data_IF_815087042320
#
_entry.id   IF_815087042320
#
_cell.length_a   1.000
_cell.length_b   1.000
_cell.length_c   1.000
_cell.angle_alpha   90.00
_cell.angle_beta   90.00
_cell.angle_gamma   90.00
#
_symmetry.space_group_name_H-M   'P 1'
#
loop_
_entity.id
_entity.type
_entity.pdbx_description
1 polymer ?
#
# COMPACT_ATOMS: atom_id res chain seq x y z
N UNK A 1 -9.63 5.64 26.22
CA UNK A 1 -9.84 6.20 24.68
C UNK A 1 -9.66 5.59 23.69
N UNK A 2 -8.62 4.52 23.75
CA UNK A 2 -8.73 3.19 22.39
C UNK A 2 -10.21 2.63 22.40
N UNK A 3 -10.17 2.35 23.63
CA UNK A 3 -12.07 1.45 23.46
C UNK A 3 -13.31 2.25 23.34
N UNK A 4 -12.93 3.99 22.74
CA UNK A 4 -13.90 4.94 22.30
C UNK A 4 -13.74 5.15 20.43
N UNK A 5 -12.77 4.77 19.95
CA UNK A 5 -12.22 5.25 18.48
C UNK A 5 -12.60 3.62 17.94
N UNK A 6 -12.64 2.42 18.49
CA UNK A 6 -13.27 1.25 18.16
C UNK A 6 -14.76 1.39 18.35
N UNK A 7 -15.55 1.90 18.83
CA UNK A 7 -16.96 2.22 19.14
C UNK A 7 -17.93 2.72 18.05
N UNK A 8 -16.69 4.06 17.64
CA UNK A 8 -16.96 4.90 16.66
C UNK A 8 -17.84 4.79 15.42
N UNK A 9 -16.73 3.33 15.51
CA UNK A 9 -16.61 2.80 13.57
C UNK A 9 -17.65 1.86 13.81
N UNK A 10 -18.41 1.58 15.06
CA UNK A 10 -19.45 -0.19 14.46
C UNK A 10 -21.12 0.49 15.07
N UNK A 11 -21.39 2.25 15.04
CA UNK A 11 -22.39 2.52 15.17
C UNK A 11 -23.40 3.13 13.97
N UNK A 12 -23.43 1.81 12.71
CA UNK A 12 -24.29 2.03 11.95
C UNK A 12 -24.55 1.16 11.25
N UNK A 13 -25.54 0.31 12.15
CA UNK A 13 -26.35 -1.16 11.81
C UNK A 13 -27.39 -1.35 12.88
N UNK A 14 -28.25 -0.58 13.22
CA UNK A 14 -29.30 -1.31 14.32
C UNK A 14 -30.35 -1.95 13.21
N UNK A 15 -30.20 -3.31 13.29
CA UNK A 15 -31.25 -4.22 12.36
C UNK A 15 -31.81 -4.35 13.93
N UNK A 16 -33.53 -4.18 13.49
CA UNK A 16 -34.85 -4.59 14.15
C UNK A 16 -35.47 -5.45 13.66
N UNK A 17 -34.96 -6.32 15.12
CA UNK A 17 -35.76 -7.63 14.70
C UNK A 17 -37.00 -8.02 15.05
N UNK A 18 -37.69 -8.41 13.49
CA UNK A 18 -39.24 -8.46 13.73
C UNK A 18 -39.30 -10.10 13.44
N UNK A 19 -39.65 -10.70 14.94
CA UNK A 19 -39.86 -12.27 14.46
C UNK A 19 -41.03 -12.84 14.01
N UNK A 20 -40.69 -13.29 13.28
CA UNK A 20 -42.23 -14.44 12.05
C UNK A 20 -41.41 -15.49 11.64
N UNK A 21 -41.99 -16.55 12.69
CA UNK A 21 -41.75 -17.62 11.88
C UNK A 21 -42.31 -18.56 10.83
N UNK A 22 -41.89 -18.23 9.87
CA UNK A 22 -41.76 -18.93 8.32
C UNK A 22 -40.99 -19.91 7.79
N UNK A 23 -40.58 -21.22 7.90
CA UNK A 23 -39.43 -22.02 7.66
C UNK A 23 -39.21 -21.95 5.75
N UNK A 24 -38.12 -21.10 5.50
CA UNK A 24 -37.96 -21.43 4.42
C UNK A 24 -36.11 -22.31 4.55
N UNK A 25 -36.32 -23.02 4.16
CA UNK A 25 -35.12 -24.20 3.99
C UNK A 25 -33.75 -22.94 2.84
N UNK A 26 -33.00 -22.79 3.50
CA UNK A 26 -31.41 -21.87 2.62
C UNK A 26 -31.55 -23.01 1.08
N UNK A 27 -31.59 -22.23 0.31
CA UNK A 27 -31.38 -23.12 -1.25
C UNK A 27 -29.48 -23.43 -1.16
N UNK A 28 -28.97 -25.09 -0.92
CA UNK A 28 -27.72 -25.53 -1.44
C UNK A 28 -26.96 -24.59 -2.11
N UNK A 29 -26.04 -23.65 -1.50
CA UNK A 29 -25.16 -23.14 -2.73
C UNK A 29 -23.81 -24.07 -2.64
N UNK A 30 -24.39 -25.03 -4.18
CA UNK A 30 -23.62 -25.24 -5.08
C UNK A 30 -22.84 -24.65 -5.50
N UNK A 31 -21.83 -24.07 -4.76
CA UNK A 31 -20.51 -23.14 -5.83
C UNK A 31 -19.80 -24.10 -5.65
N UNK A 32 -19.43 -25.31 -6.19
CA UNK A 32 -18.18 -25.95 -6.73
C UNK A 32 -17.07 -24.77 -7.96
N UNK A 33 -17.06 -23.81 -7.25
CA UNK A 33 -15.62 -22.72 -7.87
C UNK A 33 -14.68 -23.79 -7.65
N UNK A 34 -14.36 -24.16 -9.36
CA UNK A 34 -13.33 -24.95 -10.12
C UNK A 34 -12.14 -24.00 -9.34
N UNK A 35 -11.40 -24.04 -8.58
CA UNK A 35 -10.17 -23.63 -8.54
C UNK A 35 -9.71 -24.29 -9.89
N UNK A 36 -9.79 -23.44 -10.99
CA UNK A 36 -8.45 -23.19 -11.87
C UNK A 36 -6.93 -23.14 -11.64
N UNK A 37 -6.61 -23.99 -10.93
CA UNK A 37 -4.91 -24.71 -11.11
C UNK A 37 -4.24 -23.65 -12.33
N UNK A 38 -4.14 -22.60 -11.65
CA UNK A 38 -2.75 -21.90 -13.31
C UNK A 38 -1.94 -22.47 -13.66
N UNK A 39 -1.85 -22.67 -15.63
CA UNK A 39 -1.27 -23.91 -16.20
C UNK A 39 -0.27 -24.07 -15.10
N UNK A 40 0.47 -25.29 -15.48
CA UNK A 40 1.75 -25.77 -14.78
C UNK A 40 2.03 -25.23 -16.13
N UNK A 41 3.33 -24.41 -15.79
CA UNK A 41 4.32 -23.56 -16.82
C UNK A 41 5.03 -24.71 -16.57
N UNK A 42 5.43 -25.16 -17.74
CA UNK A 42 6.86 -26.50 -17.87
C UNK A 42 7.51 -25.67 -17.61
N UNK A 43 8.36 -25.97 -16.62
CA UNK A 43 9.69 -25.18 -16.68
C UNK A 43 11.22 -26.03 -17.08
N UNK A 44 11.24 -25.20 -18.13
CA UNK A 44 12.21 -25.74 -18.67
C UNK A 44 13.59 -25.90 -17.51
N UNK A 45 14.58 -26.78 -17.60
CA UNK A 45 15.59 -26.94 -16.44
C UNK A 45 16.51 -25.95 -16.96
N UNK A 46 16.23 -24.72 -15.77
CA UNK A 46 16.77 -23.59 -16.08
C UNK A 46 17.84 -23.68 -14.87
N UNK A 47 19.25 -23.78 -15.04
CA UNK A 47 20.10 -22.88 -14.38
C UNK A 47 19.69 -21.69 -13.60
N UNK A 48 20.26 -21.59 -12.51
CA UNK A 48 19.53 -20.26 -12.14
C UNK A 48 20.64 -19.44 -12.27
N UNK A 49 20.04 -18.45 -13.53
CA UNK A 49 20.93 -17.85 -14.05
C UNK A 49 20.65 -16.26 -13.29
N UNK A 50 21.55 -16.54 -12.32
CA UNK A 50 22.13 -14.69 -11.89
C UNK A 50 22.59 -13.84 -12.74
N UNK A 51 21.86 -13.03 -13.23
CA UNK A 51 23.30 -11.81 -14.00
C UNK A 51 24.46 -11.69 -13.24
N UNK A 52 25.39 -11.54 -14.18
CA UNK A 52 26.47 -11.25 -13.35
C UNK A 52 26.79 -9.58 -13.13
N UNK A 53 25.97 -8.63 -13.72
CA UNK A 53 25.88 -7.27 -13.13
C UNK A 53 25.00 -7.10 -12.26
N UNK A 54 23.92 -7.81 -11.85
CA UNK A 54 23.58 -7.87 -10.56
C UNK A 54 21.91 -7.20 -11.23
N UNK A 55 21.74 -7.21 -12.43
CA UNK A 55 20.52 -6.79 -13.17
C UNK A 55 20.35 -7.42 -14.82
N UNK A 56 19.10 -7.76 -14.61
CA UNK A 56 18.43 -8.01 -15.83
C UNK A 56 18.51 -7.68 -16.72
N UNK A 57 18.62 -8.06 -17.67
CA UNK A 57 18.53 -7.44 -19.21
C UNK A 57 17.61 -8.56 -20.02
N UNK A 58 16.60 -7.83 -21.08
CA UNK A 58 15.94 -8.52 -21.84
C UNK A 58 16.68 -8.52 -23.29
N UNK A 59 15.96 -9.17 -24.29
CA UNK A 59 16.36 -8.93 -25.76
C UNK A 59 15.52 -8.30 -26.10
N UNK A 60 13.58 -8.81 -25.73
CA UNK A 60 12.73 -7.65 -26.18
C UNK A 60 12.53 -6.37 -25.40
N UNK A 61 13.13 -6.18 -24.72
CA UNK A 61 13.21 -4.77 -23.78
C UNK A 61 14.37 -4.37 -23.13
N UNK A 62 15.36 -4.09 -24.30
CA UNK A 62 16.75 -3.52 -24.08
C UNK A 62 16.87 -2.55 -22.80
N UNK A 63 15.61 -1.59 -22.54
CA UNK A 63 15.18 -0.43 -22.42
C UNK A 63 14.99 -0.58 -20.69
N UNK A 64 14.94 -2.64 -19.88
CA UNK A 64 14.56 -2.53 -18.72
C UNK A 64 15.88 -3.01 -18.36
N UNK A 65 15.88 -3.01 -16.63
CA UNK A 65 17.14 -3.38 -16.81
C UNK A 65 16.38 -3.71 -14.71
N UNK A 66 15.68 -4.55 -14.50
CA UNK A 66 15.66 -4.20 -13.29
C UNK A 66 16.59 -5.31 -11.85
N UNK A 67 16.56 -5.11 -10.67
CA UNK A 67 17.58 -5.13 -10.09
C UNK A 67 17.24 -6.99 -9.88
N UNK A 68 18.65 -7.62 -10.08
CA UNK A 68 18.24 -9.42 -9.75
C UNK A 68 18.48 -9.46 -7.98
N UNK A 69 17.30 -10.74 -8.20
CA UNK A 69 17.20 -11.05 -6.95
C UNK A 69 17.77 -12.36 -6.36
N UNK A 70 18.16 -12.45 -5.49
CA UNK A 70 18.92 -13.96 -4.71
C UNK A 70 17.94 -14.40 -4.26
N UNK A 71 17.45 -15.45 -4.50
CA UNK A 71 16.59 -16.41 -3.57
C UNK A 71 17.65 -17.23 -2.42
N UNK A 72 18.06 -16.89 -1.07
CA UNK A 72 18.33 -17.71 -0.21
C UNK A 72 18.19 -18.75 0.34
N UNK A 73 16.45 -19.08 0.00
CA UNK A 73 15.87 -20.06 0.42
C UNK A 73 14.88 -20.55 -0.60
N UNK A 74 14.80 -21.77 -1.26
CA UNK A 74 13.96 -22.15 -2.32
C UNK A 74 12.58 -22.53 -2.00
N UNK A 75 11.73 -22.46 -2.40
CA UNK A 75 10.57 -22.49 -2.28
C UNK A 75 10.40 -23.90 -1.99
N UNK A 76 9.68 -24.42 -1.15
CA UNK A 76 9.03 -26.40 -1.17
C UNK A 76 7.56 -26.68 -1.27
N UNK A 77 7.33 -27.79 -1.14
CA UNK A 77 5.78 -28.23 -2.00
C UNK A 77 4.95 -27.43 -0.52
N UNK A 78 5.50 -27.18 0.75
CA UNK A 78 4.65 -26.26 1.72
C UNK A 78 4.31 -25.03 1.37
N UNK A 79 4.72 -24.52 0.54
CA UNK A 79 4.96 -23.14 0.17
C UNK A 79 4.15 -22.78 -0.38
N UNK A 80 2.96 -21.42 0.16
CA UNK A 80 1.83 -21.10 -0.57
C UNK A 80 1.86 -20.77 -2.01
N UNK A 81 1.52 -21.21 -3.24
CA UNK A 81 1.70 -20.99 -4.50
C UNK A 81 1.29 -19.12 -5.41
N UNK A 82 2.17 -18.59 -5.70
CA UNK A 82 1.63 -17.08 -5.68
C UNK A 82 2.80 -16.51 -6.58
N UNK A 83 2.75 -15.30 -6.91
CA UNK A 83 3.67 -14.28 -6.83
C UNK A 83 4.46 -13.61 -5.52
N UNK A 84 5.59 -13.20 -6.07
CA UNK A 84 6.10 -12.20 -4.89
C UNK A 84 5.98 -10.16 -5.47
N UNK A 85 5.48 -9.67 -5.09
CA UNK A 85 4.89 -7.95 -5.09
C UNK A 85 5.98 -7.34 -4.03
N UNK A 86 6.99 -6.87 -5.18
CA UNK A 86 8.12 -6.34 -4.59
C UNK A 86 8.75 -4.95 -5.41
N UNK A 87 9.12 -3.94 -5.07
CA UNK A 87 9.42 -2.52 -5.04
C UNK A 87 10.79 -2.26 -4.73
N UNK A 88 11.98 -2.84 -5.65
CA UNK A 88 13.10 -2.72 -5.53
C UNK A 88 13.42 -1.22 -5.31
N UNK A 89 14.40 -0.70 -4.42
CA UNK A 89 14.69 1.16 -4.92
C UNK A 89 16.13 1.00 -6.29
N UNK A 90 15.84 2.50 -6.87
CA UNK A 90 17.52 2.31 -7.27
C UNK A 90 18.52 1.74 -6.69
N UNK A 91 19.37 0.98 -6.59
CA UNK A 91 20.60 0.76 -6.63
C UNK A 91 21.83 1.42 -7.33
N UNK A 92 22.48 1.11 -7.09
CA UNK A 92 24.26 1.58 -8.35
C UNK A 92 24.11 0.64 -9.55
N UNK A 93 23.69 -0.34 -9.66
CA UNK A 93 22.78 -0.78 -11.15
C UNK A 93 21.59 -0.92 -11.38
N UNK A 94 21.03 -0.70 -12.39
CA UNK A 94 19.97 -1.12 -12.71
C UNK A 94 18.84 0.07 -11.96
N UNK A 95 17.26 -0.15 -12.47
CA UNK A 95 16.41 0.21 -12.13
C UNK A 95 15.50 0.07 -11.07
N UNK A 96 15.09 1.29 -10.02
CA UNK A 96 14.29 0.85 -9.09
C UNK A 96 12.72 0.86 -10.02
N UNK A 97 12.09 -0.01 -9.62
CA UNK A 97 10.25 0.37 -9.54
C UNK A 97 9.49 -0.82 -9.13
N UNK A 98 8.35 -1.19 -9.56
CA UNK A 98 7.24 -1.87 -9.15
C UNK A 98 7.84 -3.33 -9.82
N UNK A 99 8.03 -4.60 -8.89
CA UNK A 99 8.22 -5.72 -9.89
C UNK A 99 7.41 -6.58 -8.99
N UNK A 100 7.47 -7.91 -10.21
CA UNK A 100 6.51 -8.89 -9.70
C UNK A 100 7.17 -9.93 -9.90
N UNK A 101 7.51 -10.81 -9.18
CA UNK A 101 8.48 -11.80 -9.39
C UNK A 101 7.79 -13.67 -9.04
N UNK A 102 8.01 -14.73 -9.61
CA UNK A 102 7.27 -15.94 -9.62
C UNK A 102 8.89 -16.39 -8.35
N UNK A 103 7.66 -17.38 -8.10
CA UNK A 103 8.40 -18.49 -6.32
C UNK A 103 9.91 -18.37 -6.69
N UNK A 104 10.52 -18.47 -8.08
CA UNK A 104 12.30 -18.82 -8.21
C UNK A 104 12.60 -17.44 -8.36
N UNK A 105 12.23 -16.59 -7.97
CA UNK A 105 12.87 -14.64 -8.09
C UNK A 105 12.63 -14.39 -9.59
N UNK A 106 12.47 -15.10 -10.52
CA UNK A 106 12.07 -14.43 -12.07
C UNK A 106 11.67 -13.49 -12.48
N UNK A 107 11.84 -12.59 -13.01
CA UNK A 107 11.08 -11.19 -12.86
C UNK A 107 10.35 -11.79 -13.96
N UNK A 108 8.66 -11.28 -13.54
CA UNK A 108 7.52 -11.80 -14.17
C UNK A 108 6.74 -10.54 -15.13
N UNK A 109 6.90 -9.48 -14.30
CA UNK A 109 6.61 -8.12 -14.39
C UNK A 109 7.58 -6.85 -13.94
N UNK A 110 7.79 -5.86 -14.46
CA UNK A 110 8.38 -4.52 -13.97
C UNK A 110 7.60 -3.25 -14.65
N UNK A 111 7.74 -2.62 -13.79
CA UNK A 111 7.55 -0.98 -14.54
C UNK A 111 8.55 -0.15 -13.72
N UNK A 112 9.15 0.26 -14.70
CA UNK A 112 10.90 1.22 -13.98
C UNK A 112 9.49 2.71 -13.73
N UNK A 113 10.33 3.04 -12.07
CA UNK A 113 9.74 4.43 -12.07
C UNK A 113 10.42 5.70 -13.05
N UNK A 114 9.72 6.87 -13.50
CA UNK A 114 9.78 7.82 -14.26
C UNK A 114 10.78 8.28 -13.17
N UNK A 115 12.13 9.10 -13.96
CA UNK A 115 12.87 9.98 -13.16
C UNK A 115 14.36 9.46 -12.04
N UNK A 116 15.10 10.33 -11.46
CA UNK A 116 16.14 9.88 -11.26
C UNK A 116 15.86 9.55 -9.32
N UNK A 117 14.79 9.96 -8.57
CA UNK A 117 14.39 10.48 -7.21
C UNK A 117 13.05 9.90 -6.70
N UNK A 118 12.94 8.66 -6.75
CA UNK A 118 11.84 8.11 -6.11
C UNK A 118 11.55 6.95 -5.84
N UNK A 119 10.88 6.60 -5.13
CA UNK A 119 10.39 5.06 -5.04
C UNK A 119 8.99 4.87 -5.00
N UNK A 120 9.12 3.20 -5.81
CA UNK A 120 7.67 2.58 -5.71
C UNK A 120 7.32 1.99 -4.08
N UNK A 121 6.52 2.34 -3.71
CA UNK A 121 6.08 1.84 -2.64
C UNK A 121 4.85 0.90 -2.34
N UNK A 122 4.05 0.35 -1.70
CA UNK A 122 2.97 -0.13 -0.87
C UNK A 122 2.35 -1.33 -2.46
N UNK A 123 3.58 -2.17 -3.06
CA UNK A 123 2.88 -2.06 -4.08
C UNK A 123 2.02 -3.86 -3.97
N UNK A 124 0.77 -3.73 -4.58
CA UNK A 124 -0.32 -4.67 -3.97
C UNK A 124 -1.19 -4.97 -4.80
N UNK A 125 -1.91 -6.06 -4.98
CA UNK A 125 -3.40 -6.35 -5.57
C UNK A 125 -4.19 -6.16 -4.94
N UNK A 126 -5.15 -5.02 -5.32
CA UNK A 126 -6.49 -4.90 -4.80
C UNK A 126 -7.74 -5.26 -5.87
N UNK A 127 -8.60 -4.73 -5.29
CA UNK A 127 -10.08 -4.80 -6.52
C UNK A 127 -10.52 -3.07 -6.14
N UNK A 128 -10.96 -3.21 -7.89
CA UNK A 128 -11.18 -1.97 -7.92
C UNK A 128 -12.60 -2.06 -8.73
N UNK A 129 -13.68 -1.48 -8.83
CA UNK A 129 -14.93 -1.78 -9.26
C UNK A 129 -15.54 -3.55 -9.68
N UNK A 130 -15.13 -4.21 -8.49
CA UNK A 130 -15.03 -5.31 -8.97
C UNK A 130 -13.88 -6.12 -9.64
N UNK A 131 -12.91 -5.66 -9.93
CA UNK A 131 -11.91 -6.24 -11.06
C UNK A 131 -10.31 -6.57 -10.12
N UNK A 132 -10.15 -7.01 -10.26
CA UNK A 132 -8.15 -6.87 -9.82
C UNK A 132 -7.60 -6.05 -10.69
N UNK A 133 -6.85 -5.01 -9.49
CA UNK A 133 -5.82 -3.63 -10.14
C UNK A 133 -4.26 -4.33 -9.62
N UNK A 134 -3.44 -3.70 -9.72
CA UNK A 134 -2.36 -3.61 -9.21
C UNK A 134 -2.00 -1.76 -8.53
N UNK A 135 -1.96 -1.70 -7.25
CA UNK A 135 -1.62 -0.35 -6.90
C UNK A 135 -0.57 -0.43 -6.29
N UNK A 136 0.05 0.89 -6.44
CA UNK A 136 1.65 1.30 -5.50
C UNK A 136 1.67 2.82 -5.71
N UNK A 137 2.49 3.50 -4.91
CA UNK A 137 2.79 4.67 -4.12
C UNK A 137 4.16 4.91 -4.75
N UNK A 138 3.93 6.55 -5.79
CA UNK A 138 5.31 7.04 -6.42
C UNK A 138 5.61 8.19 -5.77
N UNK A 139 6.52 8.04 -4.70
CA UNK A 139 6.57 9.13 -3.59
C UNK A 139 7.35 10.45 -3.95
N UNK A 140 7.81 10.86 -5.71
CA UNK A 140 8.07 11.54 -5.77
C UNK A 140 7.46 12.05 -7.49
N UNK A 141 6.34 12.34 -7.19
CA UNK A 141 5.74 13.82 -6.17
C UNK A 141 4.70 13.14 -5.41
N UNK A 142 3.86 12.13 -4.73
CA UNK A 142 3.26 11.41 -4.30
C UNK A 142 2.32 11.14 -4.86
N UNK A 143 2.48 10.31 -5.91
CA UNK A 143 1.22 9.90 -6.60
C UNK A 143 0.81 8.35 -6.15
N UNK A 144 -0.56 8.49 -6.51
CA UNK A 144 -1.32 6.86 -6.19
C UNK A 144 -1.64 6.32 -7.54
N UNK A 145 -1.08 5.15 -7.68
CA UNK A 145 -1.21 4.70 -9.44
C UNK A 145 -1.82 3.41 -9.20
N UNK A 146 -2.58 3.18 -10.36
CA UNK A 146 -3.85 2.06 -10.21
C UNK A 146 -3.80 1.49 -12.19
N UNK A 147 -3.20 0.32 -12.25
CA UNK A 147 -3.16 -0.06 -13.40
C UNK A 147 -4.30 -1.58 -13.42
N UNK A 148 -4.88 -1.48 -14.62
CA UNK A 148 -5.92 -2.71 -14.85
C UNK A 148 -5.44 -4.12 -14.95
N UNK A 149 -5.58 -5.23 -15.09
CA UNK A 149 -5.34 -6.40 -15.61
C UNK A 149 -4.33 -6.46 -17.18
N UNK A 150 -4.55 -5.78 -17.73
CA UNK A 150 -3.73 -5.58 -18.98
C UNK A 150 -2.53 -4.61 -18.87
N UNK A 151 -2.37 -4.71 -17.65
CA UNK A 151 -1.15 -3.78 -17.40
C UNK A 151 -1.09 -2.00 -17.90
N UNK A 152 -2.19 -1.72 -17.56
CA UNK A 152 -2.60 -0.27 -18.44
C UNK A 152 -2.97 0.63 -17.13
N UNK A 153 -2.09 1.79 -17.11
CA UNK A 153 -2.52 2.88 -16.30
C UNK A 153 -3.88 3.50 -16.15
N UNK A 154 -5.36 3.24 -15.43
CA UNK A 154 -6.65 3.21 -15.35
C UNK A 154 -6.79 4.66 -14.04
N UNK A 155 -5.65 4.99 -13.47
CA UNK A 155 -5.77 5.75 -12.13
C UNK A 155 -4.78 6.32 -11.86
N UNK A 156 -4.03 7.68 -11.60
CA UNK A 156 -3.50 8.73 -11.31
C UNK A 156 -3.94 9.84 -10.41
N UNK A 157 -3.77 10.00 -9.47
CA UNK A 157 -3.85 10.94 -8.43
C UNK A 157 -3.27 11.06 -7.17
N UNK A 158 -3.48 12.06 -6.29
CA UNK A 158 -2.07 12.71 -5.24
C UNK A 158 -3.21 13.03 -4.16
N UNK A 159 -2.59 13.03 -2.98
CA UNK A 159 -3.55 13.33 -2.11
C UNK A 159 -3.94 15.28 -2.03
N UNK A 160 -5.00 15.69 -1.51
CA UNK A 160 -5.97 16.45 -1.62
C UNK A 160 -5.67 17.81 -0.81
N UNK A 161 -5.87 18.84 -0.65
CA UNK A 161 -6.07 19.84 0.51
C UNK A 161 -4.67 20.65 0.14
N UNK A 162 -3.99 20.04 -0.66
CA UNK A 162 -2.52 20.25 -0.44
C UNK A 162 -1.67 19.69 0.31
N UNK A 163 -1.97 18.55 0.60
CA UNK A 163 -0.73 17.95 1.17
C UNK A 163 -0.09 16.77 -0.06
N UNK A 164 1.20 16.55 0.89
CA UNK A 164 1.92 15.23 -0.03
C UNK A 164 1.16 14.13 0.25
N UNK A 165 0.83 12.71 -0.16
CA UNK A 165 0.71 11.64 0.01
C UNK A 165 1.99 11.01 0.99
N UNK A 166 1.95 10.39 1.74
CA UNK A 166 2.84 9.41 2.56
C UNK A 166 2.69 8.05 1.97
N UNK A 167 3.75 7.36 2.30
CA UNK A 167 4.09 5.81 0.96
C UNK A 167 3.75 5.10 2.38
N UNK A 168 3.13 4.90 3.38
CA UNK A 168 2.72 3.76 4.12
C UNK A 168 1.68 2.93 3.85
N UNK A 169 0.50 3.85 3.30
CA UNK A 169 -1.02 2.81 3.45
C UNK A 169 -1.75 3.95 1.72
N UNK A 170 -2.08 2.54 1.27
CA UNK A 170 -3.20 3.15 -0.12
C UNK A 170 -3.47 1.94 -0.07
N UNK A 171 -5.46 2.03 0.02
CA UNK A 171 -6.20 0.96 0.54
C UNK A 171 -7.69 1.59 -0.70
N UNK A 172 -7.87 0.36 -1.52
CA UNK A 172 -9.04 0.57 -2.35
C UNK A 172 -10.63 0.07 -1.52
N UNK A 173 -10.97 0.86 -1.11
CA UNK A 173 -11.97 0.67 -0.07
C UNK A 173 -13.55 -0.04 -0.78
N UNK A 174 -14.45 -1.08 -0.06
CA UNK A 174 -15.41 -1.81 -0.96
C UNK A 174 -16.28 -0.43 -1.09
N UNK A 175 -16.30 0.63 -1.75
CA UNK A 175 -17.35 1.64 -1.68
C UNK A 175 -16.63 2.03 -3.12
N UNK A 176 -15.27 1.58 -3.52
CA UNK A 176 -14.23 2.00 -4.68
C UNK A 176 -13.58 3.21 -4.67
N UNK A 177 -13.30 3.94 -3.69
CA UNK A 177 -12.46 5.27 -3.10
C UNK A 177 -11.34 4.62 -2.58
N UNK A 178 -10.71 5.84 -2.60
CA UNK A 178 -9.00 6.06 -1.80
C UNK A 178 -9.03 5.66 -0.84
N UNK A 179 -8.47 5.03 -0.04
CA UNK A 179 -8.03 5.57 1.66
C UNK A 179 -6.63 5.72 1.45
N UNK A 180 -6.28 6.99 2.12
CA UNK A 180 -4.85 7.00 2.03
C UNK A 180 -3.78 7.70 3.42
N UNK A 181 -3.00 7.71 3.41
CA UNK A 181 -2.18 7.82 4.66
C UNK A 181 -1.39 9.56 4.09
N UNK A 182 -1.25 10.73 5.12
CA UNK A 182 -0.37 11.60 4.79
C UNK A 182 0.26 11.64 6.04
N UNK A 183 1.43 11.95 6.44
CA UNK A 183 2.56 12.36 7.14
C UNK A 183 2.84 13.83 6.82
N UNK A 184 2.35 14.86 8.14
CA UNK A 184 2.76 16.67 7.76
C UNK A 184 3.12 17.40 9.12
N UNK A 185 4.05 17.92 8.99
CA UNK A 185 4.79 18.41 9.90
C UNK A 185 3.37 20.18 10.34
N UNK A 186 3.66 20.16 11.64
CA UNK A 186 2.85 21.18 11.80
C UNK A 186 3.38 22.12 12.59
N UNK A 187 3.15 23.71 13.23
CA UNK A 187 4.14 24.36 14.01
C UNK A 187 3.71 23.81 15.17
N UNK A 188 4.15 23.23 16.47
CA UNK A 188 3.60 23.14 17.93
C UNK A 188 4.19 23.44 18.81
N UNK A 189 3.94 23.42 20.27
CA UNK A 189 4.85 24.42 21.58
C UNK A 189 4.73 22.63 21.94
N UNK A 190 6.43 22.29 22.18
CA UNK A 190 6.41 21.17 22.70
C UNK A 190 7.30 20.86 24.08
N UNK A 191 6.42 22.10 24.75
CA UNK A 191 7.16 22.37 26.04
C UNK A 191 6.59 21.09 27.13
N UNK A 192 5.35 20.89 26.97
CA UNK A 192 4.51 19.97 27.71
C UNK A 192 5.33 18.48 27.80
N UNK A 193 6.27 18.04 26.78
CA UNK A 193 6.90 16.76 26.60
C UNK A 193 8.38 16.98 26.47
N UNK A 194 8.57 18.28 26.75
CA UNK A 194 10.16 18.18 26.95
C UNK A 194 10.90 18.71 25.96
N UNK A 195 9.72 19.03 24.71
CA UNK A 195 10.66 19.46 23.43
C UNK A 195 11.05 21.06 23.51
N UNK A 196 10.81 21.68 22.56
CA UNK A 196 10.92 23.38 22.11
C UNK A 196 9.35 23.74 22.28
N UNK A 197 9.54 24.99 22.50
CA UNK A 197 7.86 26.10 22.43
C UNK A 197 8.14 26.92 20.85
N UNK A 198 8.68 26.87 20.17
CA UNK A 198 8.88 26.55 18.71
C UNK A 198 9.47 25.53 17.81
N UNK A 199 8.61 24.65 17.87
CA UNK A 199 8.96 23.12 17.19
C UNK A 199 7.94 22.76 16.22
N UNK A 200 7.81 21.49 15.85
CA UNK A 200 6.98 20.71 14.99
C UNK A 200 6.61 19.33 15.60
N UNK A 201 5.68 19.74 15.30
CA UNK A 201 4.64 17.57 15.35
C UNK A 201 4.05 17.41 13.96
N UNK A 202 5.07 16.02 13.82
CA UNK A 202 4.29 15.34 12.63
C UNK A 202 3.04 14.25 12.78
N UNK A 203 1.91 14.63 12.35
CA UNK A 203 0.91 14.19 12.52
C UNK A 203 0.66 13.35 11.64
N UNK A 204 -0.37 12.66 11.61
CA UNK A 204 -1.04 11.42 10.73
C UNK A 204 -2.24 12.02 10.72
N UNK A 205 -2.50 11.86 9.26
CA UNK A 205 -3.45 12.78 8.09
C UNK A 205 -4.46 11.42 7.55
N UNK A 206 -5.76 10.88 7.72
CA UNK A 206 -6.23 9.96 6.53
C UNK A 206 -6.88 10.82 6.00
N UNK A 207 -6.92 10.32 4.51
CA UNK A 207 -8.17 11.17 3.32
C UNK A 207 -8.74 9.92 2.82
N UNK A 208 -10.05 10.06 2.85
CA UNK A 208 -11.06 8.88 1.83
C UNK A 208 -11.01 10.24 0.52
N UNK A 209 -10.78 9.68 -0.77
CA UNK A 209 -10.92 10.30 -1.99
C UNK A 209 -11.65 9.44 -2.79
N UNK A 210 -12.69 10.20 -3.70
CA UNK A 210 -13.06 9.91 -5.02
C UNK A 210 -12.02 9.57 -6.01
N UNK A 211 -11.60 8.40 -6.59
CA UNK A 211 -10.63 8.39 -7.28
C UNK A 211 -11.22 8.91 -8.59
N UNK A 212 -12.21 8.97 -9.37
CA UNK A 212 -11.69 9.69 -10.12
C UNK A 212 -11.98 11.22 -10.36
N UNK A 213 -12.66 11.93 -9.43
CA UNK A 213 -12.74 13.45 -9.45
C UNK A 213 -11.69 13.89 -8.34
N UNK A 214 -10.78 12.94 -7.67
CA UNK A 214 -10.21 13.41 -6.60
C UNK A 214 -10.78 14.45 -5.11
N UNK A 215 -11.78 14.14 -5.33
CA UNK A 215 -12.75 15.01 -4.46
C UNK A 215 -12.76 14.28 -3.01
N UNK A 216 -12.25 15.27 -1.70
CA UNK A 216 -11.91 14.33 -0.69
C UNK A 216 -13.57 14.57 -0.05
N UNK A 217 -14.18 12.97 0.42
CA UNK A 217 -14.92 12.65 1.02
C UNK A 217 -14.82 12.29 2.29
N UNK A 218 -13.98 12.41 3.10
CA UNK A 218 -13.52 12.58 4.57
C UNK A 218 -12.20 12.76 4.30
N UNK A 219 -11.93 13.07 5.89
CA UNK A 219 -10.73 13.72 6.09
C UNK A 219 -10.30 14.07 7.72
N UNK A 220 -9.17 13.04 8.21
CA UNK A 220 -9.06 12.98 9.80
C UNK A 220 -7.51 13.46 9.91
N UNK A 221 -7.56 14.40 11.49
CA UNK A 221 -6.15 14.50 11.80
C UNK A 221 -5.91 13.70 12.49
N UNK A 222 -5.30 13.39 13.26
CA UNK A 222 -4.54 12.62 14.95
C UNK A 222 -4.33 13.88 15.90
N UNK A 223 -4.43 15.43 15.13
CA UNK A 223 -4.14 16.51 16.21
C UNK A 223 -5.23 16.82 17.09
N UNK A 224 -6.24 16.27 16.20
CA UNK A 224 -7.29 16.60 16.73
C UNK A 224 -8.15 15.29 17.70
N UNK A 225 -7.53 14.36 17.91
CA UNK A 225 -8.10 12.97 18.30
C UNK A 225 -7.15 12.64 19.47
N UNK A 226 -5.58 12.70 19.09
CA UNK A 226 -4.54 11.89 20.02
C UNK A 226 -3.79 12.96 20.73
N UNK A 227 -3.57 13.66 22.01
CA UNK A 227 -2.83 14.84 22.92
C UNK A 227 -1.60 14.36 22.43
N UNK A 228 -0.71 15.22 22.85
CA UNK A 228 0.93 14.95 22.48
C UNK A 228 1.56 14.00 23.84
N UNK A 229 0.77 14.10 24.52
CA UNK A 229 1.42 13.29 25.76
C UNK A 229 0.86 11.84 25.68
N UNK A 230 -0.16 11.76 24.62
CA UNK A 230 -0.22 9.95 24.75
C UNK A 230 0.71 9.09 24.26
N UNK A 231 1.84 9.34 23.48
CA UNK A 231 2.95 8.96 22.51
C UNK A 231 3.97 8.50 23.70
N UNK A 232 4.65 7.85 23.40
CA UNK A 232 6.30 7.16 23.93
C UNK A 232 7.00 7.79 22.90
N UNK A 233 7.14 8.96 22.11
CA UNK A 233 7.96 9.36 21.46
C UNK A 233 8.62 10.64 22.14
N UNK A 234 9.81 10.79 21.95
CA UNK A 234 10.86 12.10 22.59
C UNK A 234 10.96 13.11 21.32
N UNK A 235 10.47 14.39 21.53
CA UNK A 235 11.06 15.18 20.77
C UNK A 235 12.44 14.58 20.07
N UNK A 236 12.51 15.09 18.88
CA UNK A 236 13.51 14.60 17.44
C UNK A 236 15.19 14.72 18.17
N UNK A 237 16.47 13.77 18.02
CA UNK A 237 17.55 14.70 18.22
C UNK A 237 18.27 14.01 17.29
N UNK A 238 17.37 13.55 15.97
CA UNK A 238 18.67 13.20 14.70
C UNK A 238 18.79 14.31 13.81
N UNK A 239 18.58 15.78 14.12
CA UNK A 239 18.92 17.01 13.65
C UNK A 239 16.98 17.10 12.97
N UNK A 240 16.47 16.66 12.97
CA UNK A 240 15.47 17.13 12.59
C UNK A 240 14.64 17.50 13.47
N UNK A 241 13.77 19.06 13.28
CA UNK A 241 12.79 19.03 14.47
C UNK A 241 11.72 18.79 14.69
N UNK A 242 11.36 18.42 16.22
CA UNK A 242 10.14 18.57 16.62
C UNK A 242 9.77 16.95 16.82
N UNK A 243 8.27 16.55 16.90
CA UNK A 243 8.32 14.82 17.27
C UNK A 243 7.30 14.29 16.69
N UNK A 244 7.85 13.42 16.37
CA UNK A 244 6.63 12.11 15.58
C UNK A 244 5.77 11.28 16.77
N UNK A 245 4.80 12.49 16.87
CA UNK A 245 3.38 11.85 18.19
C UNK A 245 3.20 10.64 17.42
N UNK A 246 2.32 10.89 16.54
CA UNK A 246 1.34 9.74 16.15
C UNK A 246 1.90 9.19 14.74
N UNK A 247 2.50 8.19 14.60
CA UNK A 247 2.86 7.76 12.85
C UNK A 247 2.31 7.07 12.71
N UNK A 248 1.47 7.26 11.55
CA UNK A 248 -0.12 6.47 11.34
C UNK A 248 1.07 5.46 9.86
N UNK A 249 0.88 4.09 9.77
CA UNK A 249 1.10 3.10 9.15
C UNK A 249 0.13 2.45 8.56
N UNK A 250 -0.60 2.82 8.84
CA UNK A 250 -1.95 1.64 8.13
C UNK A 250 -3.23 2.06 8.32
N UNK A 251 -4.44 1.30 7.66
CA UNK A 251 -5.77 1.55 7.34
C UNK A 251 -6.14 0.25 7.46
N UNK A 252 -7.03 -0.38 8.53
CA UNK A 252 -8.56 -1.53 8.57
C UNK A 252 -9.93 -0.12 7.74
N UNK A 253 -10.49 -0.74 7.45
CA UNK A 253 -11.90 -1.09 7.36
C UNK A 253 -12.65 -2.20 7.14
#
# INVERSE_FOLDING_TARGET
TRRRFLTAVSAGATYLALTGTVGCEPPERSSKVRSSRPPKVKSLPGVPFSPPDGVWAFRSRPDLSPPAVEVATEAREQTAPGYIFVAPEKGDAGQGGSMILDDRGQVVWFRPLQGSHGRAMNLKMQSYRGRPVLTWIETVPGEYVIFDSSYREIARFTAANGYNGDHHEFLISPQDTALITIYNAVPQDLSSVGGSKDSLAWQGILQELDIETGEVLFEWHSSDHVDLDETYATPLQDGRPGIDYFHINSIDV
#
